data_IF_035738577157
#
_entry.id   IF_035738577157
#
_cell.length_a   1.000
_cell.length_b   1.000
_cell.length_c   1.000
_cell.angle_alpha   90.00
_cell.angle_beta   90.00
_cell.angle_gamma   90.00
#
_symmetry.space_group_name_H-M   'P 1'
#
loop_
_entity.id
_entity.type
_entity.pdbx_description
1 polymer ?
#
# COMPACT_ATOMS: atom_id res chain seq x y z
N UNK A 1 9.63 -7.98 -33.68
CA UNK A 1 9.23 -7.09 -32.91
C UNK A 1 8.78 -7.36 -31.50
N UNK A 2 7.57 -8.81 -32.06
CA UNK A 2 6.52 -9.19 -30.77
C UNK A 2 7.21 -9.26 -29.35
N UNK A 3 8.23 -9.41 -29.24
CA UNK A 3 9.00 -10.16 -27.65
C UNK A 3 9.00 -8.74 -27.18
N UNK A 4 9.46 -7.45 -27.63
CA UNK A 4 9.59 -6.33 -26.75
C UNK A 4 8.43 -5.69 -26.80
N UNK A 5 7.21 -5.74 -26.98
CA UNK A 5 6.25 -5.52 -26.99
C UNK A 5 5.36 -6.36 -25.94
N UNK A 6 5.99 -7.58 -25.37
CA UNK A 6 5.23 -8.31 -24.22
C UNK A 6 6.21 -7.74 -23.18
N UNK A 7 7.56 -7.89 -23.29
CA UNK A 7 8.38 -7.17 -22.13
C UNK A 7 7.57 -5.65 -21.34
N UNK A 8 6.87 -5.07 -22.14
CA UNK A 8 6.68 -3.72 -22.28
C UNK A 8 5.40 -4.20 -21.35
N UNK A 9 4.57 -4.87 -21.88
CA UNK A 9 3.22 -5.00 -21.07
C UNK A 9 3.67 -5.68 -19.93
N UNK A 10 4.11 -6.55 -19.32
CA UNK A 10 4.53 -7.06 -18.13
C UNK A 10 5.49 -6.10 -16.82
N UNK A 11 6.12 -5.08 -17.49
CA UNK A 11 6.85 -3.80 -16.64
C UNK A 11 5.12 -2.79 -16.12
N UNK A 12 4.59 -2.64 -17.46
CA UNK A 12 3.54 -1.92 -17.33
C UNK A 12 2.20 -2.43 -16.32
N UNK A 13 2.23 -3.85 -16.15
CA UNK A 13 1.59 -4.61 -15.01
C UNK A 13 2.17 -4.44 -14.26
N UNK A 14 3.36 -4.63 -14.06
CA UNK A 14 4.44 -4.33 -12.53
C UNK A 14 4.12 -3.02 -11.59
N UNK A 15 4.28 -2.18 -12.52
CA UNK A 15 4.00 -0.96 -12.18
C UNK A 15 2.60 -1.08 -11.98
N UNK A 16 1.47 -1.17 -12.30
CA UNK A 16 0.06 -1.19 -11.47
C UNK A 16 -0.23 -1.87 -10.54
N UNK A 17 0.53 -3.04 -10.40
CA UNK A 17 0.19 -3.66 -9.25
C UNK A 17 0.82 -3.38 -8.29
N UNK A 18 1.92 -2.51 -8.03
CA UNK A 18 2.96 -1.68 -7.03
C UNK A 18 2.34 -0.48 -7.16
N UNK A 19 1.76 0.22 -7.63
CA UNK A 19 1.06 1.91 -7.39
C UNK A 19 0.06 1.71 -6.90
N UNK A 20 -1.06 0.62 -7.23
CA UNK A 20 -2.71 0.30 -6.57
C UNK A 20 -3.11 -0.24 -5.44
N UNK A 21 -1.52 -0.45 -4.86
CA UNK A 21 -1.76 -0.65 -3.44
C UNK A 21 -1.54 0.30 -2.54
N UNK A 22 -0.87 1.82 -2.64
CA UNK A 22 -1.03 3.21 -1.84
C UNK A 22 -2.51 3.34 -1.72
N UNK A 23 -3.22 4.09 0.07
CA UNK A 23 -4.18 4.38 -0.55
C UNK A 23 -3.68 5.93 0.48
N UNK A 24 -5.27 6.57 0.22
CA UNK A 24 -4.80 8.00 1.66
C UNK A 24 -5.75 7.74 2.58
N UNK A 25 -5.60 8.23 3.53
CA UNK A 25 -6.34 8.36 4.67
C UNK A 25 -6.45 9.69 5.44
N UNK A 26 -7.49 9.97 5.55
CA UNK A 26 -7.88 11.26 6.76
C UNK A 26 -7.56 10.82 7.99
N UNK A 27 -6.41 11.52 9.04
CA UNK A 27 -6.24 11.27 10.01
C UNK A 27 -7.31 11.69 11.20
N UNK A 28 -8.12 11.59 11.94
CA UNK A 28 -9.67 11.88 12.59
C UNK A 28 -9.07 11.53 13.94
N UNK A 29 -9.05 12.64 14.68
CA UNK A 29 -8.73 12.51 16.14
C UNK A 29 -6.95 13.33 16.81
N UNK A 30 -7.04 12.68 17.87
CA UNK A 30 -5.90 12.98 18.60
C UNK A 30 -5.29 11.71 18.85
N UNK A 31 -5.07 10.28 18.86
CA UNK A 31 -4.69 9.44 19.36
C UNK A 31 -2.93 9.12 19.20
N UNK A 32 -2.71 10.20 17.59
CA UNK A 32 -1.58 9.48 17.22
C UNK A 32 -0.67 11.03 17.18
N UNK A 33 -1.03 12.17 18.14
CA UNK A 33 -0.71 13.38 18.68
C UNK A 33 1.36 13.04 19.35
N UNK A 34 2.07 13.61 19.30
CA UNK A 34 2.30 14.57 18.14
C UNK A 34 2.26 13.96 16.68
N UNK A 35 2.55 12.86 16.34
CA UNK A 35 3.01 12.50 15.00
C UNK A 35 2.15 12.84 13.95
N UNK A 36 0.76 12.50 14.23
CA UNK A 36 -0.43 13.30 13.14
C UNK A 36 -0.88 13.78 13.61
N UNK A 37 -1.49 15.14 13.40
CA UNK A 37 -2.68 16.04 13.72
C UNK A 37 -4.47 15.58 13.14
N UNK A 38 -5.36 15.73 13.73
CA UNK A 38 -6.60 15.83 13.19
C UNK A 38 -6.70 16.65 12.04
N UNK A 39 -6.76 15.78 10.77
CA UNK A 39 -6.97 16.63 9.00
C UNK A 39 -6.07 16.02 8.56
N UNK A 40 -4.49 15.42 9.08
CA UNK A 40 -3.44 15.12 8.01
C UNK A 40 -4.01 14.21 7.30
N UNK A 41 -3.46 14.49 6.18
CA UNK A 41 -4.03 13.04 5.33
C UNK A 41 -2.62 12.10 5.13
N UNK A 42 -2.65 11.08 5.70
CA UNK A 42 -1.52 9.53 5.23
C UNK A 42 -1.67 8.91 4.01
N UNK A 43 -0.51 8.70 3.70
CA UNK A 43 -0.30 7.58 2.22
C UNK A 43 0.12 6.22 3.16
N UNK A 44 -0.77 5.08 3.02
CA UNK A 44 -0.34 4.20 3.29
C UNK A 44 0.38 3.07 2.14
N UNK A 45 1.09 1.86 2.65
CA UNK A 45 1.73 0.94 1.68
C UNK A 45 0.43 -0.38 2.27
N UNK A 46 -0.41 -0.78 1.56
CA UNK A 46 -0.66 -1.98 2.29
C UNK A 46 0.31 -3.26 1.42
N UNK A 47 1.19 -2.91 0.31
CA UNK A 47 2.20 -4.06 0.23
C UNK A 47 3.43 -3.47 0.87
N UNK A 48 3.49 -3.22 2.33
CA UNK A 48 4.58 -3.20 3.06
C UNK A 48 4.70 -4.62 3.61
N UNK A 49 3.51 -5.52 4.51
CA UNK A 49 3.26 -6.55 4.77
C UNK A 49 2.79 -8.27 4.25
N UNK A 50 1.55 -7.40 3.29
CA UNK A 50 0.46 -8.97 2.90
C UNK A 50 0.91 -8.28 1.47
N UNK A 51 1.03 -9.27 0.61
CA UNK A 51 0.45 -9.12 -0.88
C UNK A 51 -1.14 -8.83 -0.88
N UNK A 52 -1.42 -7.59 -1.20
CA UNK A 52 -2.85 -7.12 -1.80
C UNK A 52 -3.11 -7.19 -3.20
N UNK A 53 -4.27 -7.86 -3.89
CA UNK A 53 -4.68 -7.47 -4.74
C UNK A 53 -4.89 -5.88 -4.94
N UNK A 54 -4.62 -4.82 -5.79
CA UNK A 54 -4.86 -3.79 -6.02
C UNK A 54 -6.33 -3.54 -6.19
N UNK A 55 -6.72 -2.10 -5.60
CA UNK A 55 -8.44 -1.72 -5.43
C UNK A 55 -8.74 -2.40 -4.85
N UNK A 56 -8.36 -3.01 -4.31
CA UNK A 56 -9.38 -4.35 -3.31
C UNK A 56 -8.95 -4.50 -1.82
N UNK A 57 -10.02 -5.43 -1.58
CA UNK A 57 -9.22 -5.26 0.07
C UNK A 57 -8.92 -6.88 0.65
N UNK A 58 -8.85 -7.82 -0.76
CA UNK A 58 -8.05 -9.02 -0.58
C UNK A 58 -6.75 -8.78 -0.32
N UNK A 59 -6.23 -9.90 0.59
CA UNK A 59 -5.26 -10.14 0.80
C UNK A 59 -4.83 -11.66 0.30
N UNK A 60 -3.89 -11.33 -0.38
CA UNK A 60 -3.57 -13.13 -1.24
C UNK A 60 -2.34 -14.00 0.06
N UNK A 61 -1.36 -13.34 0.38
CA UNK A 61 -0.86 -14.02 1.64
C UNK A 61 -0.17 -13.06 2.34
N UNK A 62 0.52 -13.28 3.96
CA UNK A 62 1.54 -12.09 4.37
C UNK A 62 3.04 -12.58 3.78
N UNK A 63 3.79 -11.48 3.95
CA UNK A 63 5.17 -11.74 3.78
C UNK A 63 5.96 -11.27 4.91
N UNK A 64 5.60 -10.46 5.53
CA UNK A 64 6.42 -9.96 7.08
C UNK A 64 5.30 -9.35 8.13
N UNK A 65 6.06 -9.45 9.36
CA UNK A 65 5.14 -8.74 10.20
C UNK A 65 5.71 -7.43 10.47
N UNK A 66 4.28 -6.54 11.13
CA UNK A 66 5.55 -5.38 11.44
C UNK A 66 5.90 -5.63 13.03
N UNK A 67 7.57 -4.41 12.47
CA UNK A 67 8.61 -4.33 13.28
C UNK A 67 7.82 -3.49 14.58
N UNK A 68 8.40 -3.30 15.78
CA UNK A 68 8.67 -2.75 16.84
C UNK A 68 8.98 -0.79 16.00
N UNK A 69 8.09 -0.24 16.48
CA UNK A 69 7.68 1.45 16.03
C UNK A 69 7.69 1.17 14.28
N UNK A 70 6.78 0.63 13.80
CA UNK A 70 5.95 0.49 12.48
C UNK A 70 4.67 0.91 12.67
N UNK A 71 4.32 2.28 11.84
CA UNK A 71 2.97 2.09 12.45
C UNK A 71 1.80 1.94 11.22
N UNK A 72 0.79 1.09 11.78
CA UNK A 72 -0.05 0.15 10.74
C UNK A 72 -2.06 0.95 11.03
N UNK A 73 -2.42 1.05 10.25
CA UNK A 73 -3.59 0.24 10.15
C UNK A 73 -4.25 -0.51 10.25
N UNK A 74 -5.31 -0.97 11.66
CA UNK A 74 -5.78 -2.05 11.82
C UNK A 74 -7.16 -1.42 11.54
N UNK A 75 -7.38 -2.45 10.25
CA UNK A 75 -9.22 -2.60 9.99
C UNK A 75 -9.39 -3.67 8.84
#
# INVERSE_FOLDING_TARGET
>A
MRIKTLWLGIILLGIILLLGNFRTYLVLGASDLPTFNSGDKVIINRSAYDVTVPFSSVKVFPWRKPDRGDMVLCY
#
